data_IF_980741433716
#
_entry.id   IF_980741433716
#
_cell.length_a   1.000
_cell.length_b   1.000
_cell.length_c   1.000
_cell.angle_alpha   90.00
_cell.angle_beta   90.00
_cell.angle_gamma   90.00
#
_symmetry.space_group_name_H-M   'P 1'
#
loop_
_entity.id
_entity.type
_entity.pdbx_description
1 polymer ?
#
# COMPACT_ATOMS: atom_id res chain seq x y z
N UNK A 1 -22.32 47.84 -4.46
CA UNK A 1 -22.08 46.96 -3.49
C UNK A 1 -23.00 45.42 -3.33
N UNK A 2 -22.01 44.55 -3.04
CA UNK A 2 -22.18 43.19 -2.83
C UNK A 2 -20.76 42.15 -2.69
N UNK A 3 -20.51 42.68 -1.33
CA UNK A 3 -19.49 42.19 -0.58
C UNK A 3 -19.78 40.36 -0.44
N UNK A 4 -19.07 39.35 -0.68
CA UNK A 4 -19.07 38.33 -0.54
C UNK A 4 -18.06 37.72 0.67
N UNK A 5 -18.57 37.32 1.43
CA UNK A 5 -18.05 37.12 3.20
C UNK A 5 -17.38 35.76 2.59
N UNK A 6 -16.32 35.19 2.27
CA UNK A 6 -15.67 33.53 2.20
C UNK A 6 -15.57 34.07 3.89
N UNK A 7 -15.62 33.34 4.95
CA UNK A 7 -15.82 32.39 5.96
C UNK A 7 -14.87 31.57 5.99
N UNK A 8 -13.73 31.88 6.14
CA UNK A 8 -12.99 30.88 6.98
C UNK A 8 -13.47 30.42 8.03
N UNK A 9 -13.63 28.84 8.00
CA UNK A 9 -14.04 28.03 8.92
C UNK A 9 -13.27 28.48 9.98
N UNK A 10 -12.84 28.69 11.13
CA UNK A 10 -11.94 28.38 12.55
C UNK A 10 -11.65 27.20 12.28
N UNK A 11 -10.04 26.45 12.20
CA UNK A 11 -9.46 24.92 12.53
C UNK A 11 -9.96 25.49 14.19
N UNK A 12 -10.94 24.52 14.46
CA UNK A 12 -10.68 24.09 16.16
C UNK A 12 -9.18 23.58 16.87
N UNK A 13 -9.03 24.00 17.72
CA UNK A 13 -7.68 23.37 18.60
C UNK A 13 -7.80 21.91 18.59
N UNK A 14 -6.52 21.67 18.25
CA UNK A 14 -6.62 20.24 18.61
C UNK A 14 -6.59 19.73 20.07
N UNK A 15 -7.24 18.51 20.61
CA UNK A 15 -7.07 18.46 22.17
C UNK A 15 -5.87 18.00 22.06
N UNK A 16 -5.04 17.65 23.92
CA UNK A 16 -4.30 17.35 24.15
C UNK A 16 -3.31 16.28 23.92
N UNK A 17 -4.14 15.24 22.98
CA UNK A 17 -3.73 14.47 22.65
C UNK A 17 -4.31 13.64 20.83
N UNK A 18 -4.36 15.06 20.00
CA UNK A 18 -4.72 14.74 18.66
C UNK A 18 -3.89 15.06 17.98
N UNK A 19 -3.24 14.19 17.23
CA UNK A 19 -2.85 14.49 16.28
C UNK A 19 -2.98 15.00 14.73
N UNK A 20 -2.91 15.48 13.88
CA UNK A 20 -3.25 15.86 12.54
C UNK A 20 -2.14 15.46 11.94
N UNK A 21 -2.49 14.05 10.83
CA UNK A 21 -1.75 13.73 10.23
C UNK A 21 -2.14 14.43 8.45
N UNK A 22 -1.02 15.40 7.51
CA UNK A 22 -0.75 15.46 6.09
C UNK A 22 -0.59 14.50 5.76
N UNK A 23 -1.58 13.38 5.05
CA UNK A 23 -1.09 12.67 4.25
C UNK A 23 -1.03 12.83 2.21
N UNK A 24 0.73 12.88 2.62
CA UNK A 24 1.47 12.74 1.27
C UNK A 24 0.68 12.70 -0.10
N UNK A 25 0.58 13.19 -1.00
CA UNK A 25 0.16 13.20 -3.00
C UNK A 25 1.32 11.32 -2.86
N UNK A 26 0.52 10.48 -3.86
CA UNK A 26 1.29 9.14 -4.03
C UNK A 26 2.39 9.89 -5.49
N UNK A 27 3.59 9.33 -5.65
CA UNK A 27 4.42 9.29 -6.74
C UNK A 27 5.09 7.98 -6.45
N UNK A 28 5.14 7.54 -8.08
CA UNK A 28 5.91 6.71 -8.27
C UNK A 28 7.02 6.17 -9.24
N UNK A 29 7.69 5.33 -8.48
CA UNK A 29 9.02 5.07 -8.64
C UNK A 29 8.80 3.49 -9.12
N UNK A 30 9.37 3.25 -10.06
CA UNK A 30 9.37 2.18 -11.11
C UNK A 30 11.13 1.32 -10.42
N UNK A 31 11.05 0.13 -9.95
CA UNK A 31 12.13 -0.35 -9.79
C UNK A 31 12.43 -1.74 -10.68
N UNK A 32 13.84 -2.37 -10.68
CA UNK A 32 14.08 -3.45 -11.33
C UNK A 32 15.48 -4.00 -10.40
N UNK A 33 15.10 -5.15 -10.20
CA UNK A 33 16.02 -6.00 -9.15
C UNK A 33 15.99 -7.69 -9.91
N UNK A 34 17.18 -8.50 -9.66
CA UNK A 34 17.12 -9.70 -9.65
C UNK A 34 17.23 -10.56 -8.52
N UNK A 35 16.20 -11.52 -8.12
CA UNK A 35 16.14 -12.52 -6.95
C UNK A 35 15.66 -13.61 -7.49
N UNK A 36 16.79 -14.71 -6.81
CA UNK A 36 16.76 -16.31 -7.11
C UNK A 36 17.02 -16.09 -8.94
N UNK A 37 18.12 -14.95 -9.09
CA UNK A 37 18.25 -14.95 -11.28
C UNK A 37 16.95 -14.90 -12.02
N UNK A 38 15.73 -14.40 -10.94
CA UNK A 38 14.26 -13.92 -11.91
C UNK A 38 14.55 -12.55 -11.84
N UNK A 39 13.98 -12.20 -12.27
CA UNK A 39 13.42 -10.38 -13.09
C UNK A 39 12.64 -10.40 -11.34
N UNK A 40 12.14 -9.25 -10.72
CA UNK A 40 11.76 -8.41 -10.15
C UNK A 40 11.20 -7.22 -10.68
N UNK A 41 9.93 -6.60 -10.67
CA UNK A 41 9.40 -5.31 -10.83
C UNK A 41 8.93 -5.04 -9.88
N UNK A 42 9.21 -3.79 -9.25
CA UNK A 42 8.71 -2.98 -7.94
C UNK A 42 7.98 -1.81 -7.87
N UNK A 43 7.49 -1.54 -8.04
CA UNK A 43 6.45 -0.09 -7.83
C UNK A 43 6.60 0.88 -6.59
N UNK A 44 7.35 1.25 -6.12
CA UNK A 44 6.96 2.21 -4.79
C UNK A 44 6.89 3.67 -4.74
N UNK A 45 5.70 4.09 -3.78
CA UNK A 45 5.34 4.97 -3.49
C UNK A 45 6.74 6.11 -2.96
N UNK A 46 7.21 6.59 -3.62
CA UNK A 46 8.28 7.27 -3.39
C UNK A 46 8.10 8.82 -2.41
N UNK A 47 6.76 9.25 -2.28
CA UNK A 47 6.05 10.41 -1.69
C UNK A 47 6.55 9.88 -0.20
N UNK A 48 7.19 8.84 0.45
CA UNK A 48 7.15 8.47 1.84
C UNK A 48 7.82 8.17 2.13
N UNK A 49 9.55 8.87 1.48
CA UNK A 49 10.80 8.29 1.39
C UNK A 49 11.03 9.67 3.08
N UNK A 50 10.22 10.84 2.76
CA UNK A 50 10.41 12.00 3.62
C UNK A 50 9.25 11.40 4.72
N UNK A 51 8.40 10.55 4.89
CA UNK A 51 7.01 10.62 5.85
C UNK A 51 7.58 10.78 7.37
N UNK A 52 7.11 11.52 7.96
CA UNK A 52 7.44 11.95 9.39
C UNK A 52 6.59 10.77 10.46
N UNK A 53 5.60 10.93 9.64
CA UNK A 53 4.79 10.42 11.17
C UNK A 53 4.66 8.20 11.17
N UNK A 54 6.14 8.09 11.14
CA UNK A 54 6.06 6.85 10.68
C UNK A 54 5.29 5.81 11.96
N UNK A 55 5.54 6.04 13.35
CA UNK A 55 4.96 5.99 14.15
C UNK A 55 3.64 5.51 14.64
N UNK A 56 2.85 6.60 13.78
CA UNK A 56 1.35 6.65 13.71
C UNK A 56 0.91 5.35 12.50
N UNK A 57 1.39 5.51 11.11
CA UNK A 57 1.55 3.55 10.32
C UNK A 57 2.41 2.81 10.66
N UNK A 58 2.25 2.37 12.20
CA UNK A 58 3.38 1.81 12.79
C UNK A 58 3.23 0.02 11.99
N UNK A 59 2.37 -0.11 11.16
CA UNK A 59 2.22 -1.59 11.07
C UNK A 59 2.18 -1.67 9.31
N UNK A 60 2.89 -3.02 9.30
CA UNK A 60 3.36 -3.53 7.57
C UNK A 60 2.29 -4.39 7.65
N UNK A 61 1.30 -4.06 6.71
CA UNK A 61 0.53 -5.22 6.08
C UNK A 61 1.27 -5.49 4.96
N UNK A 62 1.50 -6.79 4.36
CA UNK A 62 1.86 -7.36 3.24
C UNK A 62 0.76 -8.57 2.74
N UNK A 63 0.31 -8.25 1.62
CA UNK A 63 -0.76 -9.33 0.99
C UNK A 63 -0.01 -10.02 -0.52
N UNK A 64 -0.03 -10.87 -0.15
CA UNK A 64 0.78 -11.93 -1.64
C UNK A 64 -0.47 -12.39 -2.05
N UNK A 65 -0.77 -12.52 -3.51
CA UNK A 65 -1.25 -13.10 -4.57
C UNK A 65 -0.76 -14.00 -5.19
N UNK A 66 -1.17 -15.08 -5.53
CA UNK A 66 -0.63 -15.75 -6.47
C UNK A 66 -1.45 -15.80 -7.76
N UNK A 67 0.04 -16.25 -8.84
CA UNK A 67 -0.56 -16.29 -10.11
C UNK A 67 -1.02 -17.47 -10.87
N UNK A 68 -1.71 -17.45 -11.76
CA UNK A 68 -2.29 -18.89 -12.05
C UNK A 68 -1.79 -18.98 -13.61
N UNK A 69 -1.95 -18.23 -13.92
CA UNK A 69 -1.19 -18.27 -15.46
C UNK A 69 -0.22 -17.15 -15.54
N UNK A 70 1.19 -17.69 -15.68
CA UNK A 70 2.24 -16.92 -16.07
C UNK A 70 3.10 -17.40 -17.59
N UNK A 71 3.82 -15.97 -17.60
CA UNK A 71 4.66 -16.11 -18.85
C UNK A 71 6.35 -16.53 -18.57
N UNK A 72 7.01 -16.36 -19.39
CA UNK A 72 8.44 -16.93 -18.92
C UNK A 72 8.82 -16.02 -17.83
N UNK A 73 9.78 -16.41 -17.14
CA UNK A 73 10.04 -16.27 -16.07
C UNK A 73 9.59 -15.61 -14.40
N UNK A 74 8.20 -16.76 -14.57
CA UNK A 74 7.02 -16.60 -13.24
C UNK A 74 6.55 -14.85 -13.49
N UNK A 75 6.84 -13.81 -14.96
CA UNK A 75 5.71 -12.63 -14.84
C UNK A 75 4.18 -13.11 -15.00
N UNK A 76 3.93 -12.70 -14.74
CA UNK A 76 2.02 -12.73 -15.25
C UNK A 76 1.69 -12.50 -16.69
N UNK A 77 0.64 -13.38 -17.41
CA UNK A 77 0.17 -13.13 -18.77
C UNK A 77 -0.30 -11.79 -18.73
N UNK A 78 -0.75 -11.56 -20.18
CA UNK A 78 -1.90 -10.03 -20.12
C UNK A 78 -2.92 -10.60 -19.08
N UNK A 79 -3.65 -11.50 -19.79
CA UNK A 79 -5.04 -12.50 -19.45
C UNK A 79 -4.68 -12.15 -17.81
N UNK A 80 -3.90 -12.70 -17.31
CA UNK A 80 -3.68 -12.46 -15.53
C UNK A 80 -3.70 -11.40 -14.92
N UNK A 81 -3.22 -10.22 -15.89
CA UNK A 81 -3.09 -9.03 -15.06
C UNK A 81 -4.67 -8.23 -15.38
N UNK A 82 -5.47 -8.73 -16.18
CA UNK A 82 -6.99 -8.25 -16.52
C UNK A 82 -7.39 -8.96 -15.57
N UNK A 83 -7.09 -9.48 -14.70
CA UNK A 83 -7.71 -10.26 -13.73
C UNK A 83 -7.43 -10.07 -12.30
N UNK A 84 -6.19 -9.92 -12.08
CA UNK A 84 -5.38 -9.53 -10.52
C UNK A 84 -5.43 -7.49 -10.67
N UNK A 85 -5.16 -7.13 -11.88
CA UNK A 85 -4.86 -5.87 -11.63
C UNK A 85 -6.25 -4.75 -10.80
N UNK A 86 -7.09 -4.95 -11.54
CA UNK A 86 -8.47 -4.76 -10.59
C UNK A 86 -8.82 -4.95 -9.51
N UNK A 87 -8.63 -6.02 -9.05
CA UNK A 87 -8.74 -6.53 -7.63
C UNK A 87 -7.45 -5.78 -6.68
N UNK A 88 -5.96 -5.75 -6.77
CA UNK A 88 -5.13 -4.99 -6.42
C UNK A 88 -5.88 -3.27 -6.60
N UNK A 89 -5.83 -2.54 -7.33
CA UNK A 89 -6.27 -1.28 -7.22
C UNK A 89 -7.87 -1.36 -6.14
N UNK A 90 -8.51 -2.38 -6.48
CA UNK A 90 -9.44 -2.24 -5.47
C UNK A 90 -9.28 -2.25 -4.03
N UNK A 91 -8.40 -3.20 -3.69
CA UNK A 91 -7.86 -3.65 -2.35
C UNK A 91 -6.80 -2.41 -1.89
N UNK A 92 -6.42 -1.85 -3.00
CA UNK A 92 -5.23 -0.47 -2.60
C UNK A 92 -6.03 0.40 -1.72
N UNK A 93 -8.00 1.05 -2.52
CA UNK A 93 -8.63 2.31 -2.03
C UNK A 93 -9.37 1.48 -0.95
N UNK A 94 -9.61 0.50 -0.87
CA UNK A 94 -10.63 -0.33 0.06
C UNK A 94 -9.94 -0.45 1.83
N UNK A 95 -7.98 -0.56 1.36
CA UNK A 95 -7.27 -0.39 2.50
C UNK A 95 -6.77 1.01 2.85
N UNK A 96 -6.59 1.67 2.06
CA UNK A 96 -6.41 3.16 2.04
C UNK A 96 -7.80 3.94 2.98
N UNK A 97 -9.41 3.37 2.98
CA UNK A 97 -10.52 4.01 3.23
C UNK A 97 -10.17 4.64 4.48
N UNK A 98 -10.71 6.06 4.69
CA UNK A 98 -10.43 6.88 5.86
C UNK A 98 -9.08 7.07 6.56
N UNK A 99 -8.88 6.85 5.51
CA UNK A 99 -6.96 7.23 6.14
C UNK A 99 -6.30 6.28 6.76
N UNK A 100 -7.06 5.19 6.89
CA UNK A 100 -6.02 3.68 7.66
C UNK A 100 -5.08 3.50 6.72
N UNK A 101 -4.47 3.67 5.58
CA UNK A 101 -3.52 3.52 5.63
C UNK A 101 -2.52 4.20 4.33
N UNK A 102 -1.22 3.85 4.17
CA UNK A 102 -0.29 4.42 3.03
C UNK A 102 0.22 3.18 1.94
N UNK A 103 -0.33 3.41 1.05
CA UNK A 103 0.31 2.54 -0.14
C UNK A 103 1.88 2.70 -0.07
N UNK A 104 2.53 1.40 0.36
CA UNK A 104 4.18 1.61 -0.25
C UNK A 104 4.82 0.98 -1.15
N UNK A 105 4.23 -0.10 -1.86
CA UNK A 105 5.22 -0.84 -2.77
C UNK A 105 4.11 -1.95 -2.97
N UNK A 106 4.01 -2.19 -4.39
CA UNK A 106 3.72 -3.35 -5.37
C UNK A 106 4.99 -3.94 -5.56
N UNK A 107 5.24 -5.16 -6.00
CA UNK A 107 6.66 -5.95 -6.68
C UNK A 107 5.57 -6.93 -6.99
N UNK A 108 6.05 -7.48 -8.48
CA UNK A 108 5.61 -8.83 -8.69
C UNK A 108 6.99 -9.17 -8.73
N UNK A 109 7.17 -10.99 -8.52
CA UNK A 109 8.49 -11.91 -8.42
C UNK A 109 7.59 -13.43 -8.62
N UNK A 110 8.21 -14.18 -9.21
CA UNK A 110 8.14 -15.94 -9.19
C UNK A 110 6.96 -15.82 -9.33
N UNK A 111 5.81 -15.73 -10.06
CA UNK A 111 4.53 -16.05 -9.64
C UNK A 111 3.43 -15.22 -8.68
N UNK A 112 4.02 -14.19 -8.47
CA UNK A 112 3.39 -13.50 -7.36
C UNK A 112 3.45 -12.15 -6.99
N UNK A 113 2.73 -11.58 -6.84
CA UNK A 113 2.09 -10.11 -6.76
C UNK A 113 2.33 -9.78 -4.86
N UNK A 114 2.94 -8.98 -4.60
CA UNK A 114 3.35 -8.90 -3.21
C UNK A 114 3.00 -7.20 -3.28
N UNK A 115 1.68 -6.54 -2.12
CA UNK A 115 1.06 -5.52 -2.09
C UNK A 115 1.83 -5.09 -0.74
N UNK A 116 1.82 -4.26 -0.43
CA UNK A 116 2.39 -3.60 1.14
C UNK A 116 1.92 -2.14 0.97
N UNK A 117 1.44 -1.90 2.55
CA UNK A 117 0.58 -0.85 3.17
C UNK A 117 1.31 -0.23 4.28
N UNK A 118 1.11 0.80 4.70
CA UNK A 118 1.58 1.30 6.34
C UNK A 118 0.60 1.39 6.85
N UNK A 119 0.12 0.52 7.70
CA UNK A 119 -1.29 0.92 7.93
C UNK A 119 -1.70 1.22 9.87
N UNK A 120 -2.21 2.47 9.94
CA UNK A 120 -2.74 2.83 11.43
C UNK A 120 -3.79 1.83 12.39
N UNK A 121 -4.36 1.72 11.59
CA UNK A 121 -5.29 0.51 12.75
C UNK A 121 -5.04 -0.50 11.68
N UNK A 122 -4.39 -1.62 12.54
CA UNK A 122 -4.11 -3.22 11.89
C UNK A 122 -5.55 -3.68 11.75
N UNK A 123 -6.65 -3.99 12.78
CA UNK A 123 -7.92 -4.26 13.14
C UNK A 123 -8.80 -4.14 11.78
N UNK A 124 -8.92 -2.95 11.28
CA UNK A 124 -9.74 -2.39 10.77
C UNK A 124 -9.58 -3.28 9.22
N UNK A 125 -8.09 -3.12 8.98
CA UNK A 125 -7.52 -3.81 7.52
C UNK A 125 -7.77 -5.53 7.68
N UNK A 126 -7.08 -6.07 8.69
CA UNK A 126 -7.80 -7.33 8.60
C UNK A 126 -8.94 -7.81 9.04
N UNK A 127 -9.96 -7.30 9.65
CA UNK A 127 -11.41 -7.51 8.99
C UNK A 127 -11.66 -7.34 7.96
N UNK A 128 -11.41 -6.25 6.89
CA UNK A 128 -11.44 -6.52 5.43
C UNK A 128 -11.20 -7.48 5.23
N UNK A 129 -9.90 -8.15 4.80
CA UNK A 129 -9.14 -9.10 4.14
C UNK A 129 -9.79 -10.29 4.49
N UNK A 130 -9.83 -10.56 5.80
CA UNK A 130 -11.13 -11.55 6.72
C UNK A 130 -12.09 -11.60 5.70
N UNK A 131 -13.53 -10.62 5.82
CA UNK A 131 -14.28 -10.49 4.99
C UNK A 131 -14.23 -11.09 3.72
N UNK A 132 -13.28 -10.67 2.96
CA UNK A 132 -12.56 -10.67 1.38
C UNK A 132 -12.61 -12.21 1.34
N UNK A 133 -11.61 -13.04 1.83
CA UNK A 133 -12.03 -14.45 1.80
C UNK A 133 -13.21 -15.15 2.72
N UNK A 134 -13.95 -14.96 3.59
CA UNK A 134 -14.59 -15.77 4.24
C UNK A 134 -16.29 -15.99 3.09
N UNK A 135 -16.14 -14.40 2.37
CA UNK A 135 -17.03 -13.94 0.99
C UNK A 135 -16.56 -15.28 0.11
N UNK A 136 -15.35 -15.37 -0.14
CA UNK A 136 -14.82 -15.66 -2.06
C UNK A 136 -14.71 -14.35 -2.49
N UNK A 137 -14.58 -13.31 -2.32
CA UNK A 137 -14.51 -11.71 -3.05
C UNK A 137 -13.29 -11.58 -3.70
N UNK A 138 -12.65 -12.40 -3.63
CA UNK A 138 -10.95 -12.53 -4.86
C UNK A 138 -11.29 -13.11 -5.92
N UNK A 139 -10.00 -12.59 -7.00
CA UNK A 139 -10.19 -13.85 -8.25
C UNK A 139 -9.02 -14.35 -8.05
N UNK A 140 -8.11 -14.43 -7.26
CA UNK A 140 -6.93 -15.74 -6.79
C UNK A 140 -6.85 -16.06 -5.27
N UNK A 141 -5.96 -16.93 -5.40
CA UNK A 141 -5.35 -17.35 -3.90
C UNK A 141 -4.45 -15.99 -3.28
N UNK A 142 -4.80 -15.83 -2.34
CA UNK A 142 -3.78 -14.66 -1.93
C UNK A 142 -3.74 -15.12 0.20
N UNK A 143 -2.67 -14.75 0.68
CA UNK A 143 -2.80 -14.36 1.85
C UNK A 143 -2.24 -13.42 2.34
N UNK A 144 -2.20 -12.94 3.68
CA UNK A 144 -1.28 -11.40 4.03
C UNK A 144 -0.80 -11.79 5.63
N UNK A 145 -0.01 -10.86 5.67
CA UNK A 145 0.80 -11.20 7.28
C UNK A 145 0.79 -9.68 7.28
N UNK A 146 0.22 -9.39 8.80
CA UNK A 146 0.77 -8.12 9.78
C UNK A 146 1.34 -8.11 10.85
N UNK A 147 2.50 -6.83 10.62
CA UNK A 147 3.51 -6.85 11.72
C UNK A 147 3.75 -5.67 12.57
N UNK A 148 3.87 -5.28 13.53
CA UNK A 148 4.41 -3.77 13.69
C UNK A 148 5.60 -3.56 13.26
N UNK A 149 5.95 -2.47 13.09
CA UNK A 149 7.42 -2.06 12.29
C UNK A 149 6.82 -0.45 12.50
N UNK A 150 7.25 0.25 13.94
CA UNK A 150 7.34 1.64 14.45
C UNK A 150 8.31 2.44 13.34
N UNK A 151 9.41 2.17 12.52
CA UNK A 151 10.50 2.86 12.55
C UNK A 151 10.75 2.36 10.76
N UNK A 152 9.43 1.81 10.64
CA UNK A 152 9.73 1.25 8.77
C UNK A 152 11.18 0.66 8.63
N UNK A 153 10.81 -0.34 9.20
CA UNK A 153 12.47 -0.89 8.74
C UNK A 153 12.36 -1.92 7.40
N UNK A 154 11.16 -2.46 7.60
CA UNK A 154 11.10 -3.37 6.70
C UNK A 154 11.07 -2.25 4.82
N UNK A 155 10.61 -0.72 5.08
CA UNK A 155 10.87 -0.50 3.61
C UNK A 155 12.19 0.41 3.49
N UNK A 156 12.78 0.31 4.38
CA UNK A 156 14.01 0.99 4.06
C UNK A 156 14.94 0.31 2.99
N UNK A 157 15.07 -1.13 2.58
CA UNK A 157 15.90 -1.19 1.16
C UNK A 157 15.33 -0.60 0.41
N UNK A 158 14.07 -0.18 -0.02
CA UNK A 158 13.53 0.44 -0.85
C UNK A 158 13.64 1.66 -1.25
N UNK A 159 14.05 2.43 -0.02
CA UNK A 159 14.11 4.16 0.13
C UNK A 159 15.40 4.33 -0.20
N UNK A 160 16.57 3.21 -0.19
CA UNK A 160 17.74 3.31 -0.45
C UNK A 160 18.39 3.37 -1.91
N UNK A 161 17.14 2.77 -2.16
CA UNK A 161 17.28 2.61 -4.15
C UNK A 161 16.42 4.18 -5.03
N UNK A 162 16.47 4.67 -4.15
CA UNK A 162 16.00 6.08 -4.67
C UNK A 162 17.17 7.19 -5.07
N UNK A 163 18.36 6.98 -4.23
CA UNK A 163 19.07 7.54 -3.69
C UNK A 163 20.66 6.97 -5.07
N UNK A 164 20.33 6.08 -5.65
CA UNK A 164 20.97 5.75 -6.44
C UNK A 164 20.74 6.65 -8.21
#
# INVERSE_FOLDING_TARGET
MLGKLFGRKKEEPLKENEVRVVLPEESYTLMEWKEDSLPCIGMLNSALSDFEHKQIFGWHLSVIIDFEETVENGMPSEEEREIVDPFCDKLDEEIKAGGNALFLVRETWNKTRRLVWRVYDPEIAHQHLQYLVDHHRHPRPFDWRMEQDLEWGQAEWYFKQLRT
#
